data_IF_985066894528
#
_entry.id   IF_985066894528
#
_cell.length_a   1.000
_cell.length_b   1.000
_cell.length_c   1.000
_cell.angle_alpha   90.00
_cell.angle_beta   90.00
_cell.angle_gamma   90.00
#
_symmetry.space_group_name_H-M   'P 1'
#
loop_
_entity.id
_entity.type
_entity.pdbx_description
1 polymer ?
#
# COMPACT_ATOMS: atom_id res chain seq x y z
N UNK A 1 9.92 11.09 3.37
CA UNK A 1 8.75 11.33 2.42
C UNK A 1 8.06 10.31 2.17
N UNK A 2 8.83 9.52 1.10
CA UNK A 2 7.91 8.03 0.81
C UNK A 2 8.00 6.85 1.72
N UNK A 3 8.17 6.58 2.92
CA UNK A 3 7.91 6.16 3.72
C UNK A 3 6.83 6.56 4.67
N UNK A 4 6.86 7.80 5.05
CA UNK A 4 5.40 8.28 5.29
C UNK A 4 3.77 8.01 4.26
N UNK A 5 4.78 8.79 2.92
CA UNK A 5 3.46 8.05 2.14
C UNK A 5 2.89 6.65 1.91
N UNK A 6 4.10 5.91 2.02
CA UNK A 6 3.37 4.67 2.24
C UNK A 6 2.62 4.33 3.46
N UNK A 7 3.01 4.67 4.65
CA UNK A 7 2.21 4.47 5.74
C UNK A 7 0.98 4.87 5.93
N UNK A 8 1.15 6.08 5.59
CA UNK A 8 -0.49 6.95 5.05
C UNK A 8 -1.10 6.31 4.05
N UNK A 9 -1.14 5.45 2.71
CA UNK A 9 -1.56 4.44 1.99
C UNK A 9 -2.06 3.59 2.80
N UNK A 10 -1.33 2.52 3.26
CA UNK A 10 -1.14 1.76 4.13
C UNK A 10 -2.73 1.65 4.88
N UNK A 11 -2.34 3.14 5.89
CA UNK A 11 -3.47 3.30 6.92
C UNK A 11 -4.54 3.62 7.03
N UNK A 12 -4.90 4.24 5.05
CA UNK A 12 -5.92 4.62 4.78
C UNK A 12 -7.36 3.15 4.57
N UNK A 13 -5.89 2.47 3.79
CA UNK A 13 -7.14 1.03 3.79
C UNK A 13 -7.27 0.17 4.84
N UNK A 14 -6.09 0.21 5.94
CA UNK A 14 -6.67 -0.45 6.97
C UNK A 14 -7.60 -0.10 7.93
N UNK A 15 -7.72 1.40 8.01
CA UNK A 15 -9.14 1.78 8.38
C UNK A 15 -10.94 1.69 7.32
N UNK A 16 -10.45 1.33 6.57
CA UNK A 16 -11.56 0.92 5.61
C UNK A 16 -11.99 -0.55 5.47
N UNK A 17 -10.73 -1.70 5.78
CA UNK A 17 -10.69 -2.26 4.90
C UNK A 17 -11.89 -3.62 5.36
N UNK A 18 -12.89 -3.48 6.65
CA UNK A 18 -13.90 -4.01 7.43
C UNK A 18 -15.13 -3.77 5.92
N UNK A 19 -15.23 -2.54 5.92
CA UNK A 19 -16.00 -1.86 4.75
C UNK A 19 -16.15 -2.34 3.56
N UNK A 20 -14.75 -2.42 3.26
CA UNK A 20 -14.36 -2.73 1.61
C UNK A 20 -14.55 -4.40 1.39
N UNK A 21 -14.42 -4.93 2.66
CA UNK A 21 -13.98 -6.63 2.46
C UNK A 21 -15.70 -6.79 2.26
N UNK A 22 -16.55 -6.60 3.16
CA UNK A 22 -18.23 -6.84 3.27
C UNK A 22 -18.67 -5.74 1.65
N UNK A 23 -17.84 -5.37 0.96
CA UNK A 23 -18.61 -4.90 -0.39
C UNK A 23 -19.37 -3.40 0.17
N UNK A 24 -19.66 -2.94 1.67
CA UNK A 24 -20.23 -1.59 2.08
C UNK A 24 -19.27 -0.20 1.60
N UNK A 25 -17.96 -0.12 1.52
CA UNK A 25 -17.46 0.58 0.85
C UNK A 25 -17.71 1.48 -0.69
N UNK A 26 -18.52 2.85 -0.91
CA UNK A 26 -18.46 3.57 -2.20
C UNK A 26 -17.55 4.16 -2.53
N UNK A 27 -16.70 3.88 -3.70
CA UNK A 27 -15.92 4.86 -3.96
C UNK A 27 -16.10 6.52 -4.68
N UNK A 28 -15.15 7.05 -4.40
CA UNK A 28 -15.31 8.58 -4.34
C UNK A 28 -15.78 9.23 -2.96
N UNK A 29 -16.38 8.36 -1.69
CA UNK A 29 -16.52 8.72 -0.89
C UNK A 29 -15.37 9.66 -0.16
N UNK A 30 -14.49 8.94 -0.02
CA UNK A 30 -12.89 9.35 0.70
C UNK A 30 -11.72 9.10 -0.52
N UNK A 31 -11.47 10.03 -1.14
CA UNK A 31 -10.13 10.52 -1.98
C UNK A 31 -9.43 9.54 -1.29
N UNK A 32 -8.80 9.77 -0.08
CA UNK A 32 -7.44 8.84 -0.09
C UNK A 32 -7.56 7.49 0.37
N UNK A 33 -8.96 7.03 0.67
CA UNK A 33 -9.42 5.21 0.28
C UNK A 33 -9.14 5.08 -0.79
N UNK A 34 -9.65 5.74 -1.61
CA UNK A 34 -9.90 5.13 -3.28
C UNK A 34 -8.75 4.72 -3.35
N UNK A 35 -7.94 6.10 -3.53
CA UNK A 35 -5.72 5.55 -3.55
C UNK A 35 -5.73 4.33 -3.04
N UNK A 36 -5.83 4.19 -1.74
CA UNK A 36 -5.46 3.27 -1.06
C UNK A 36 -6.25 1.77 -0.98
N UNK A 37 -7.24 2.15 -1.90
CA UNK A 37 -7.53 0.66 -2.49
C UNK A 37 -6.86 0.63 -3.93
N UNK A 38 -6.65 1.46 -4.67
CA UNK A 38 -6.23 1.26 -5.87
C UNK A 38 -4.34 0.84 -6.02
N UNK A 39 -4.06 1.20 -4.55
CA UNK A 39 -2.53 0.69 -4.31
C UNK A 39 -2.15 -0.37 -3.15
N UNK A 40 -3.29 -0.73 -2.61
CA UNK A 40 -3.33 -2.14 -1.91
C UNK A 40 -2.44 -2.89 -2.55
N UNK A 41 -2.30 -3.60 -3.61
CA UNK A 41 -1.67 -4.96 -4.09
C UNK A 41 -0.89 -4.60 -4.06
N UNK A 42 -0.25 -3.34 -4.85
CA UNK A 42 1.34 -2.92 -4.65
C UNK A 42 2.23 -3.35 -3.70
N UNK A 43 1.15 -2.10 -2.85
CA UNK A 43 2.10 -2.07 -1.47
C UNK A 43 2.29 -3.66 -0.78
N UNK A 44 1.16 -4.35 -0.67
CA UNK A 44 1.72 -5.77 -0.21
C UNK A 44 2.24 -6.70 -1.01
N UNK A 45 2.49 -6.72 -1.92
CA UNK A 45 3.56 -6.87 -2.89
C UNK A 45 5.05 -6.63 -2.48
N UNK A 46 5.31 -5.63 -1.81
CA UNK A 46 6.43 -4.53 -1.92
C UNK A 46 6.54 -5.06 -0.19
N UNK A 47 5.79 -5.47 0.90
CA UNK A 47 5.97 -6.18 1.89
C UNK A 47 5.88 -7.43 1.95
N UNK A 48 6.10 -8.04 0.96
CA UNK A 48 5.92 -9.48 0.90
C UNK A 48 7.25 -10.61 0.06
N UNK A 49 8.11 -11.22 0.69
CA UNK A 49 9.47 -11.51 0.44
C UNK A 49 9.39 -13.18 0.39
N UNK A 50 10.09 -13.78 -0.49
CA UNK A 50 10.05 -14.95 -0.19
C UNK A 50 11.58 -15.12 0.51
N UNK A 51 11.65 -16.37 1.61
CA UNK A 51 12.81 -16.69 2.54
C UNK A 51 14.11 -16.61 1.26
N UNK A 52 13.99 -16.86 0.24
CA UNK A 52 15.23 -17.68 -0.24
C UNK A 52 15.74 -15.94 -0.95
N UNK A 53 15.03 -14.70 -0.86
CA UNK A 53 15.15 -13.91 -1.52
C UNK A 53 15.99 -12.58 -0.81
N UNK A 54 17.34 -12.17 -1.23
CA UNK A 54 17.93 -11.51 -0.32
C UNK A 54 17.67 -9.65 -0.78
N UNK A 55 17.47 -8.97 0.15
CA UNK A 55 17.09 -7.71 -0.27
C UNK A 55 18.13 -6.88 0.60
N UNK A 56 18.79 -5.86 0.09
CA UNK A 56 19.59 -4.80 0.70
C UNK A 56 18.76 -3.72 1.02
N UNK A 57 19.41 -2.51 1.38
CA UNK A 57 18.59 -1.47 2.00
C UNK A 57 18.53 -0.60 1.32
N UNK A 58 19.21 -0.96 -0.20
CA UNK A 58 19.51 0.49 -1.19
C UNK A 58 18.23 -0.33 -1.86
N UNK A 59 18.16 -1.49 -2.41
CA UNK A 59 17.48 -2.11 -3.14
C UNK A 59 16.15 -1.91 -2.59
N UNK A 60 15.94 -2.23 -1.20
CA UNK A 60 14.39 -1.81 -0.44
C UNK A 60 14.30 -0.25 -1.08
N UNK A 61 14.55 0.35 -0.57
CA UNK A 61 14.33 2.07 -0.89
C UNK A 61 13.90 2.33 -2.32
N UNK A 62 14.99 1.44 -3.55
CA UNK A 62 14.43 2.06 -4.89
C UNK A 62 13.22 0.90 -5.35
N UNK A 63 12.90 0.12 -5.08
CA UNK A 63 11.66 -0.64 -5.16
C UNK A 63 10.54 0.40 -4.67
N UNK A 64 11.12 1.01 -2.94
CA UNK A 64 9.76 2.16 -2.55
C UNK A 64 9.85 3.22 -2.96
N UNK A 65 10.38 3.52 -3.82
CA UNK A 65 10.59 4.87 -4.64
C UNK A 65 9.46 4.57 -6.31
N UNK A 66 9.61 3.17 -6.83
CA UNK A 66 9.22 2.76 -7.78
C UNK A 66 7.53 2.04 -7.77
N UNK A 67 7.41 2.27 -6.53
CA UNK A 67 5.71 2.02 -6.15
C UNK A 67 5.43 3.67 -6.43
N UNK A 68 5.63 4.34 -6.31
CA UNK A 68 5.20 5.80 -6.01
C UNK A 68 5.42 6.56 -7.61
N UNK A 69 6.62 6.24 -8.20
CA UNK A 69 6.25 6.40 -9.68
C UNK A 69 4.44 6.03 -10.30
#
# INVERSE_FOLDING_TARGET
ALAVRFIETLSNYRKSEDMIRIGAYVRGSHPPTDYAIDMIDRLNGFLRQPTEDRCTMAEAFAAMEQLFD
#
